data_IF_175065269031
#
_entry.id   IF_175065269031
#
_cell.length_a   1.000
_cell.length_b   1.000
_cell.length_c   1.000
_cell.angle_alpha   90.00
_cell.angle_beta   90.00
_cell.angle_gamma   90.00
#
_symmetry.space_group_name_H-M   'P 1'
#
loop_
_entity.id
_entity.type
_entity.pdbx_description
1 polymer ?
#
# COMPACT_ATOMS: atom_id res chain seq x y z
N UNK A 1 -12.52 4.26 12.31
CA UNK A 1 -11.47 4.74 11.77
C UNK A 1 -12.77 6.24 12.29
N UNK A 2 -11.52 6.85 13.08
CA UNK A 2 -12.42 8.54 13.66
C UNK A 2 -12.00 9.40 12.29
N UNK A 3 -12.64 9.55 11.80
CA UNK A 3 -12.84 11.22 10.77
C UNK A 3 -13.64 11.74 11.21
N UNK A 4 -14.81 12.04 12.45
CA UNK A 4 -15.59 12.53 12.28
C UNK A 4 -15.03 14.16 12.40
N UNK A 5 -13.79 14.58 12.89
CA UNK A 5 -13.57 15.92 12.34
C UNK A 5 -13.43 16.13 10.80
N UNK A 6 -13.26 15.41 10.03
CA UNK A 6 -13.46 16.05 8.59
C UNK A 6 -15.32 15.94 8.09
N UNK A 7 -16.34 15.73 8.93
CA UNK A 7 -17.41 15.86 8.48
C UNK A 7 -17.71 17.23 8.21
N UNK A 8 -17.26 18.22 9.06
CA UNK A 8 -17.89 19.85 8.99
C UNK A 8 -17.28 20.24 7.51
N UNK A 9 -16.04 19.91 7.34
CA UNK A 9 -14.98 20.62 5.75
C UNK A 9 -15.81 20.10 4.78
N UNK A 10 -15.53 21.01 3.55
CA UNK A 10 -16.06 20.59 2.15
C UNK A 10 -15.06 19.86 1.80
N UNK A 11 -15.41 19.08 1.10
CA UNK A 11 -14.47 18.06 0.11
C UNK A 11 -13.37 19.11 -0.73
N UNK A 12 -13.99 20.29 -1.13
CA UNK A 12 -12.42 21.01 -1.94
C UNK A 12 -11.20 21.70 -1.03
N UNK A 13 -11.56 21.57 0.87
CA UNK A 13 -11.07 22.22 1.45
C UNK A 13 -9.60 21.23 2.27
N UNK A 14 -10.19 19.75 2.02
CA UNK A 14 -9.25 18.50 2.49
C UNK A 14 -8.12 18.46 2.06
N UNK A 15 -6.63 17.94 3.24
CA UNK A 15 -5.92 17.77 2.12
C UNK A 15 -5.94 16.47 1.18
N UNK A 16 -4.88 16.21 0.83
CA UNK A 16 -4.89 15.03 -0.21
C UNK A 16 -5.38 13.81 0.53
N UNK A 17 -4.41 13.40 1.75
CA UNK A 17 -4.46 12.77 2.85
C UNK A 17 -5.85 12.68 3.00
N UNK A 18 -6.56 13.45 3.52
CA UNK A 18 -8.20 13.55 4.24
C UNK A 18 -8.87 13.16 3.31
N UNK A 19 -8.61 14.09 1.75
CA UNK A 19 -9.56 13.27 0.55
C UNK A 19 -9.17 12.01 0.47
N UNK A 20 -8.29 11.10 0.87
CA UNK A 20 -8.18 9.72 -0.10
C UNK A 20 -8.72 9.09 1.35
N UNK A 21 -9.09 9.63 2.70
CA UNK A 21 -9.69 8.83 3.82
C UNK A 21 -10.91 8.91 3.33
N UNK A 22 -11.14 10.07 3.14
CA UNK A 22 -12.84 10.35 3.27
C UNK A 22 -13.53 9.45 2.07
N UNK A 23 -12.66 9.28 0.78
CA UNK A 23 -13.25 8.10 -0.47
C UNK A 23 -13.27 6.48 0.29
N UNK A 24 -12.12 6.19 0.97
CA UNK A 24 -11.74 5.13 1.76
C UNK A 24 -13.46 4.74 2.85
N UNK A 25 -13.80 5.82 3.37
CA UNK A 25 -14.99 5.99 4.31
C UNK A 25 -15.88 5.61 3.52
N UNK A 26 -15.94 6.43 2.72
CA UNK A 26 -17.48 6.40 1.71
C UNK A 26 -17.69 4.81 1.37
N UNK A 27 -16.48 3.83 0.19
CA UNK A 27 -16.47 3.09 0.71
C UNK A 27 -17.04 1.98 1.27
N UNK A 28 -16.32 1.93 2.49
CA UNK A 28 -16.73 1.18 3.41
C UNK A 28 -18.14 1.16 4.19
N UNK A 29 -19.02 2.75 3.66
CA UNK A 29 -20.47 2.15 4.29
C UNK A 29 -21.46 1.18 3.92
N UNK A 30 -20.68 0.94 2.88
CA UNK A 30 -21.89 -0.41 2.04
C UNK A 30 -21.12 -1.88 3.27
N UNK A 31 -20.38 -1.50 3.90
CA UNK A 31 -20.01 -2.96 4.59
C UNK A 31 -19.26 -3.76 3.62
N UNK A 32 -18.65 -3.55 2.78
CA UNK A 32 -17.81 -4.50 1.90
C UNK A 32 -17.13 -6.08 2.88
N UNK A 33 -16.85 -6.68 2.07
CA UNK A 33 -16.25 -8.10 2.56
C UNK A 33 -15.04 -7.73 1.79
N UNK A 34 -14.82 -6.95 0.88
CA UNK A 34 -13.59 -6.64 -0.26
C UNK A 34 -13.42 -5.70 -0.43
N UNK A 35 -12.56 -4.83 0.11
CA UNK A 35 -12.23 -3.59 -0.35
C UNK A 35 -10.95 -2.95 -1.51
N UNK A 36 -10.93 -2.94 -1.93
CA UNK A 36 -9.79 -3.04 -3.17
C UNK A 36 -9.09 -1.32 -3.34
N UNK A 37 -8.02 -1.25 -2.94
CA UNK A 37 -7.36 0.37 -2.95
C UNK A 37 -6.43 0.47 -3.92
N UNK A 38 -6.74 1.30 -5.19
CA UNK A 38 -5.87 1.63 -5.90
C UNK A 38 -4.75 2.87 -5.66
N UNK A 39 -3.19 2.21 -5.37
CA UNK A 39 -2.08 3.49 -5.54
C UNK A 39 -2.94 4.37 -4.46
N UNK A 40 -3.07 3.79 -3.05
CA UNK A 40 -3.98 4.98 -2.10
C UNK A 40 -2.99 5.83 -1.34
N UNK A 41 -1.64 5.84 -1.90
CA UNK A 41 -0.57 6.71 -1.27
C UNK A 41 0.43 7.67 -1.73
N UNK A 42 -0.69 7.14 -3.12
CA UNK A 42 0.50 7.67 -4.25
C UNK A 42 0.42 9.28 -4.40
N UNK A 43 1.61 9.79 -4.45
CA UNK A 43 1.58 11.52 -4.75
C UNK A 43 1.23 12.10 -3.14
N UNK A 44 1.67 11.35 -2.09
CA UNK A 44 1.51 12.31 -0.80
C UNK A 44 2.69 11.93 -0.33
N UNK A 45 2.89 13.39 0.65
CA UNK A 45 3.89 13.37 1.29
C UNK A 45 4.44 12.16 2.22
N UNK A 46 5.57 12.00 2.87
CA UNK A 46 5.86 11.17 3.54
C UNK A 46 5.27 10.75 4.83
N UNK A 47 4.21 12.31 5.52
CA UNK A 47 3.52 12.21 6.64
C UNK A 47 2.11 11.37 6.17
N UNK A 48 1.68 11.89 5.12
CA UNK A 48 0.49 12.00 4.74
C UNK A 48 0.37 10.47 4.74
N UNK A 49 1.58 9.65 3.73
CA UNK A 49 1.47 8.47 3.21
C UNK A 49 1.49 7.24 4.53
N UNK A 50 2.33 7.94 5.86
CA UNK A 50 1.85 7.12 6.90
C UNK A 50 0.59 7.07 7.82
N UNK A 51 -0.27 8.44 7.78
CA UNK A 51 -1.19 8.71 8.21
C UNK A 51 -2.51 7.63 7.60
N UNK A 52 -2.14 7.78 5.87
CA UNK A 52 -3.19 6.81 5.20
C UNK A 52 -3.20 5.04 5.68
N UNK A 53 -1.58 4.64 5.80
CA UNK A 53 -1.33 3.76 5.86
C UNK A 53 -1.77 3.22 7.35
N UNK A 54 -1.52 4.06 8.06
CA UNK A 54 -1.88 3.40 9.77
C UNK A 54 -3.61 3.51 9.64
N UNK A 55 -4.47 4.15 8.91
CA UNK A 55 -5.76 4.17 8.60
C UNK A 55 -6.44 3.14 8.21
N UNK A 56 -5.44 2.78 7.24
CA UNK A 56 -6.18 1.44 5.86
C UNK A 56 -5.43 -0.10 7.36
N UNK A 57 -4.52 0.12 8.17
CA UNK A 57 -3.79 -0.54 9.55
C UNK A 57 -5.52 -1.03 10.17
N UNK A 58 -5.90 -0.02 10.66
CA UNK A 58 -6.95 0.24 11.53
C UNK A 58 -7.90 -0.52 10.67
N UNK A 59 -8.26 -0.18 9.32
CA UNK A 59 -9.72 -1.09 8.94
C UNK A 59 -9.05 -2.96 8.78
N UNK A 60 -7.87 -3.23 8.58
CA UNK A 60 -7.53 -4.56 8.32
C UNK A 60 -7.88 -5.26 9.76
N UNK A 61 -8.36 -4.82 10.42
CA UNK A 61 -8.81 -5.21 11.88
C UNK A 61 -10.40 -5.39 11.97
N UNK A 62 -10.99 -4.74 11.09
CA UNK A 62 -12.25 -4.92 10.59
C UNK A 62 -12.54 -6.55 9.83
N UNK A 63 -13.84 -6.79 9.71
CA UNK A 63 -13.81 -7.75 9.15
C UNK A 63 -14.24 -7.81 7.51
N UNK A 64 -12.96 -6.58 7.20
CA UNK A 64 -13.24 -6.32 5.68
C UNK A 64 -11.86 -6.78 5.31
N UNK A 65 -11.40 -7.83 4.13
CA UNK A 65 -10.49 -8.14 3.21
C UNK A 65 -9.44 -6.99 2.45
N UNK A 66 -8.61 -6.56 2.73
CA UNK A 66 -7.79 -5.37 1.95
C UNK A 66 -7.23 -5.98 0.80
N UNK A 67 -7.31 -5.44 -0.58
CA UNK A 67 -6.24 -6.00 -1.58
C UNK A 67 -5.74 -4.46 -1.93
N UNK A 68 -4.68 -4.04 -1.87
CA UNK A 68 -3.81 -2.66 -1.74
C UNK A 68 -3.07 -3.16 -3.28
N UNK A 69 -3.52 -2.43 -4.42
CA UNK A 69 -2.35 -2.27 -5.81
C UNK A 69 -1.64 -0.87 -5.29
N UNK A 70 -0.21 -1.12 -5.22
CA UNK A 70 0.75 -0.41 -5.88
C UNK A 70 2.07 -0.50 -5.94
N UNK A 71 2.62 0.38 -6.42
CA UNK A 71 4.05 0.17 -6.80
C UNK A 71 5.64 0.35 -5.83
N UNK A 72 4.89 1.10 -4.98
CA UNK A 72 5.80 1.42 -3.63
C UNK A 72 6.06 0.26 -2.49
N UNK A 73 7.28 -0.44 -3.08
CA UNK A 73 7.65 -1.60 -2.39
C UNK A 73 8.03 -1.52 -0.62
N UNK A 74 8.55 0.06 -0.80
CA UNK A 74 9.29 0.09 0.42
C UNK A 74 8.18 0.57 1.83
N UNK A 75 6.78 0.69 1.18
CA UNK A 75 5.72 1.35 1.76
C UNK A 75 4.71 -0.40 2.57
N UNK A 76 4.59 -1.10 1.47
CA UNK A 76 4.07 -2.72 1.79
C UNK A 76 4.51 -3.33 2.77
N UNK A 77 5.85 -3.45 4.10
CA UNK A 77 6.40 -3.74 4.70
C UNK A 77 5.48 -3.64 6.62
N UNK A 78 4.46 -2.64 6.65
CA UNK A 78 4.20 -2.47 7.74
C UNK A 78 2.64 -3.08 7.80
N UNK A 79 1.93 -3.05 6.30
CA UNK A 79 0.51 -3.53 6.56
C UNK A 79 0.06 -4.73 6.20
N UNK A 80 0.72 -5.55 5.02
CA UNK A 80 0.83 -6.33 4.03
C UNK A 80 1.46 -8.00 4.28
N UNK A 81 0.46 -8.81 4.91
CA UNK A 81 1.05 -9.95 5.33
C UNK A 81 1.81 -10.57 3.71
N UNK A 82 0.66 -10.69 2.84
CA UNK A 82 0.59 -11.09 1.60
C UNK A 82 1.01 -10.32 0.09
N UNK A 83 2.00 -10.65 -0.58
CA UNK A 83 2.19 -9.90 -1.93
C UNK A 83 2.11 -10.63 -3.18
N UNK A 84 1.21 -10.18 -4.05
CA UNK A 84 1.31 -10.91 -5.20
C UNK A 84 2.24 -9.58 -5.86
N UNK A 85 2.94 -10.61 -6.85
CA UNK A 85 3.92 -9.48 -8.14
C UNK A 85 3.11 -9.94 -9.52
N UNK A 86 2.97 -8.79 -10.42
CA UNK A 86 2.10 -8.82 -11.00
C UNK A 86 2.70 -8.67 -12.28
N UNK A 87 3.25 -9.30 -13.62
CA UNK A 87 3.84 -8.84 -14.84
C UNK A 87 3.43 -9.23 -15.96
N UNK A 88 3.17 -8.40 -16.89
CA UNK A 88 2.10 -9.07 -18.23
C UNK A 88 0.93 -9.53 -18.49
N UNK A 89 0.45 -9.61 -17.31
CA UNK A 89 -0.98 -9.80 -17.00
C UNK A 89 -0.82 -11.62 -16.23
N UNK A 90 0.33 -11.69 -15.20
CA UNK A 90 0.62 -12.77 -14.67
C UNK A 90 1.14 -12.88 -13.47
N UNK A 91 0.68 -13.52 -13.16
CA UNK A 91 1.30 -13.68 -11.53
C UNK A 91 2.63 -14.58 -11.29
N UNK A 92 3.68 -13.28 -11.22
CA UNK A 92 5.52 -14.67 -11.23
C UNK A 92 5.47 -14.32 -9.65
N UNK A 93 5.24 -13.90 -8.62
CA UNK A 93 5.23 -14.14 -7.37
C UNK A 93 3.56 -14.06 -6.21
N UNK A 94 3.91 -14.82 -5.41
CA UNK A 94 3.03 -14.94 -4.36
C UNK A 94 2.97 -15.57 -3.06
N UNK A 95 2.90 -14.59 -1.81
CA UNK A 95 2.95 -15.34 -0.91
C UNK A 95 3.50 -14.10 0.18
N UNK A 96 3.55 -14.80 1.34
CA UNK A 96 4.01 -14.09 2.33
C UNK A 96 5.44 -13.07 1.80
N UNK A 97 5.50 -11.50 2.42
CA UNK A 97 6.49 -10.44 1.83
C UNK A 97 7.60 -11.04 1.85
N UNK A 98 7.97 -11.30 3.22
CA UNK A 98 9.96 -12.17 3.69
C UNK A 98 10.49 -13.02 2.51
N UNK A 99 9.16 -14.02 1.82
CA UNK A 99 9.68 -14.80 0.37
C UNK A 99 9.74 -14.22 -0.60
N UNK A 100 8.31 -13.41 -1.00
CA UNK A 100 8.26 -12.49 -2.33
C UNK A 100 8.78 -11.65 -2.60
N UNK A 101 9.56 -10.63 -1.65
CA UNK A 101 10.39 -9.62 -1.96
C UNK A 101 11.92 -9.77 -1.47
N UNK A 102 12.12 -10.12 -2.96
CA UNK A 102 13.58 -10.52 -3.21
C UNK A 102 14.24 -10.24 -4.03
N UNK A 103 15.47 -10.14 -4.35
CA UNK A 103 16.34 -9.88 -5.34
C UNK A 103 16.07 -10.44 -6.69
N UNK A 104 15.72 -11.69 -7.04
CA UNK A 104 15.39 -12.50 -7.68
C UNK A 104 14.34 -11.54 -8.55
N UNK A 105 12.72 -11.85 -7.41
CA UNK A 105 11.82 -11.52 -8.15
C UNK A 105 11.83 -10.04 -7.97
N UNK A 106 12.24 -9.22 -7.70
CA UNK A 106 12.41 -7.76 -8.67
C UNK A 106 13.25 -7.50 -9.50
N UNK A 107 14.21 -8.52 -9.67
CA UNK A 107 14.99 -8.57 -10.98
C UNK A 107 13.73 -8.69 -12.49
N UNK A 108 13.00 -9.86 -12.00
CA UNK A 108 11.81 -10.53 -12.78
C UNK A 108 11.05 -9.47 -13.19
N UNK A 109 10.64 -8.64 -11.74
CA UNK A 109 9.80 -7.75 -12.27
C UNK A 109 9.98 -6.39 -12.95
N UNK A 110 11.18 -5.70 -12.46
CA UNK A 110 11.52 -4.84 -12.82
C UNK A 110 12.42 -4.83 -14.22
N UNK A 111 13.07 -6.00 -14.93
CA UNK A 111 14.08 -6.28 -15.92
C UNK A 111 15.16 -5.27 -15.27
N UNK A 112 15.27 -4.99 -14.28
CA UNK A 112 16.89 -4.63 -13.79
C UNK A 112 17.32 -5.02 -12.86
N UNK A 113 18.97 -5.18 -12.57
CA UNK A 113 19.58 -5.95 -11.28
C UNK A 113 19.17 -5.11 -9.92
N UNK A 114 19.14 -5.34 -8.93
CA UNK A 114 18.62 -5.42 -8.08
C UNK A 114 19.07 -5.82 -6.85
N UNK A 115 19.76 -5.39 -5.72
CA UNK A 115 20.00 -5.67 -4.69
C UNK A 115 18.96 -5.33 -3.56
N UNK A 116 17.94 -6.60 -2.83
CA UNK A 116 17.28 -5.97 -1.44
C UNK A 116 17.23 -6.60 -0.07
N UNK A 117 17.69 -5.64 0.99
CA UNK A 117 17.52 -5.75 1.90
C UNK A 117 16.73 -5.25 2.64
N UNK A 118 16.59 -5.28 4.13
CA UNK A 118 15.61 -5.31 4.95
C UNK A 118 15.84 -4.73 6.40
N UNK A 119 16.16 -3.38 6.11
CA UNK A 119 16.39 -2.51 7.44
C UNK A 119 15.18 -2.07 8.08
N UNK A 120 15.22 -2.38 9.81
CA UNK A 120 14.31 -1.64 11.03
C UNK A 120 12.93 -2.27 10.08
N UNK A 121 12.73 -3.16 9.47
CA UNK A 121 11.42 -3.67 8.92
C UNK A 121 10.83 -2.94 7.54
N UNK A 122 11.70 -2.86 6.71
CA UNK A 122 11.43 -1.37 5.63
C UNK A 122 12.48 -2.19 4.74
N UNK A 123 12.08 -2.27 3.01
CA UNK A 123 12.86 -2.89 2.41
C UNK A 123 13.27 -2.00 1.46
N UNK A 124 14.84 -1.94 1.53
CA UNK A 124 15.36 -1.08 0.72
C UNK A 124 15.99 -1.66 -0.72
N UNK A 125 15.65 -1.32 -1.38
CA UNK A 125 16.15 -1.89 -3.34
C UNK A 125 17.19 -0.67 -3.92
N UNK A 126 17.93 -1.54 -3.96
CA UNK A 126 19.49 -1.04 -4.23
C UNK A 126 19.85 -1.13 -6.42
N UNK A 127 19.31 -0.32 -7.27
CA UNK A 127 19.78 -1.22 -8.30
C UNK A 127 21.71 -1.36 -7.69
N UNK A 128 22.10 -2.62 -8.80
CA UNK A 128 23.63 -2.46 -9.03
C UNK A 128 23.93 -2.14 -10.29
N UNK A 129 25.19 -1.08 -10.02
CA UNK A 129 25.64 -0.46 -11.55
C UNK A 129 25.78 -1.52 -11.91
N UNK A 130 26.51 -1.28 -13.04
CA UNK A 130 27.22 -2.60 -14.12
C UNK A 130 29.04 -1.54 -14.18
#
# INVERSE_FOLDING_TARGET
MNISNLSKKSFSYLSDAEKQISLIARALIKKPEILILDEPIANLDYKSKFFVLDKINELSRLNTRIFCVTHDIAMITRIYDRVLMLKDGKIIADGHQNKVINSENLNKLYGIDVEVDKNNGLWNINRLSK
#
